data_IF_576907352445
#
_entry.id   IF_576907352445
#
_cell.length_a   1.000
_cell.length_b   1.000
_cell.length_c   1.000
_cell.angle_alpha   90.00
_cell.angle_beta   90.00
_cell.angle_gamma   90.00
#
_symmetry.space_group_name_H-M   'P 1'
#
loop_
_entity.id
_entity.type
_entity.pdbx_description
1 polymer ?
#
# COMPACT_ATOMS: atom_id res chain seq x y z
N UNK A 1 61.44 -10.66 -41.59
CA UNK A 1 62.35 -11.02 -40.94
C UNK A 1 61.62 -12.52 -40.28
N UNK A 2 61.09 -13.83 -40.59
CA UNK A 2 60.22 -14.95 -39.79
C UNK A 2 61.58 -15.36 -39.20
N UNK A 3 61.34 -15.81 -38.03
CA UNK A 3 61.99 -16.88 -36.96
C UNK A 3 60.75 -17.84 -36.73
N UNK A 4 61.30 -19.28 -37.70
CA UNK A 4 60.41 -20.33 -37.30
C UNK A 4 60.99 -21.05 -35.91
N UNK A 5 59.88 -21.25 -34.91
CA UNK A 5 60.38 -22.08 -34.12
C UNK A 5 60.21 -23.48 -34.12
N UNK A 6 60.79 -24.48 -34.36
CA UNK A 6 61.03 -25.85 -34.74
C UNK A 6 60.49 -26.75 -33.42
N UNK A 7 59.66 -27.28 -33.33
CA UNK A 7 58.76 -28.42 -32.40
C UNK A 7 59.19 -29.61 -32.40
N UNK A 8 60.49 -29.94 -31.63
CA UNK A 8 61.17 -31.30 -31.51
C UNK A 8 60.36 -32.09 -31.33
N UNK A 9 60.35 -33.38 -31.90
CA UNK A 9 59.08 -34.15 -31.78
C UNK A 9 60.15 -35.52 -30.67
N UNK A 10 60.35 -36.21 -29.94
CA UNK A 10 60.93 -37.16 -28.94
C UNK A 10 60.10 -38.29 -29.64
N UNK A 11 60.25 -39.18 -30.07
CA UNK A 11 60.16 -40.37 -30.70
C UNK A 11 60.71 -41.70 -29.52
N UNK A 12 59.89 -42.34 -29.15
CA UNK A 12 60.00 -43.60 -28.00
C UNK A 12 59.31 -44.55 -28.88
N UNK A 13 60.89 -45.38 -29.33
CA UNK A 13 60.32 -47.00 -30.30
C UNK A 13 60.17 -47.63 -29.30
N UNK A 14 58.92 -48.41 -29.08
CA UNK A 14 58.29 -49.85 -28.87
C UNK A 14 57.25 -49.96 -29.59
N UNK A 15 56.99 -50.01 -30.82
CA UNK A 15 56.00 -50.43 -31.39
C UNK A 15 55.46 -52.32 -31.35
N UNK A 16 54.31 -52.56 -31.07
CA UNK A 16 53.93 -53.41 -32.34
C UNK A 16 52.35 -52.79 -32.98
N UNK A 17 52.39 -52.79 -33.98
CA UNK A 17 51.03 -52.64 -34.80
C UNK A 17 50.21 -53.94 -34.85
N UNK A 18 48.86 -53.41 -34.90
CA UNK A 18 47.63 -54.52 -34.68
C UNK A 18 46.73 -54.05 -35.80
N UNK A 19 46.52 -54.09 -36.41
CA UNK A 19 45.25 -53.48 -37.21
C UNK A 19 43.89 -54.32 -37.25
N UNK A 20 42.54 -53.61 -36.33
CA UNK A 20 41.26 -53.70 -36.97
C UNK A 20 39.96 -52.74 -36.66
N UNK A 21 39.96 -52.58 -37.84
CA UNK A 21 38.27 -52.12 -38.63
C UNK A 21 37.49 -51.31 -37.37
N UNK A 22 36.98 -50.55 -38.01
CA UNK A 22 35.71 -49.15 -37.97
C UNK A 22 34.52 -49.73 -37.65
N UNK A 23 34.07 -49.10 -36.11
CA UNK A 23 32.88 -49.74 -36.11
C UNK A 23 32.44 -48.29 -35.51
N UNK A 24 31.32 -47.67 -36.50
CA UNK A 24 30.25 -46.56 -36.07
C UNK A 24 29.80 -46.66 -34.74
N UNK A 25 30.42 -46.19 -33.52
CA UNK A 25 29.07 -45.97 -32.36
C UNK A 25 29.29 -44.66 -32.38
N UNK A 26 28.01 -44.03 -32.80
CA UNK A 26 27.18 -42.72 -32.68
C UNK A 26 27.03 -42.83 -31.34
N UNK A 27 27.59 -41.82 -30.39
CA UNK A 27 27.52 -41.47 -29.25
C UNK A 27 25.89 -40.79 -29.56
N UNK A 28 24.99 -40.67 -28.37
CA UNK A 28 24.05 -40.37 -28.08
C UNK A 28 24.18 -38.79 -28.25
N UNK A 29 23.34 -37.80 -29.10
CA UNK A 29 23.81 -36.41 -28.90
C UNK A 29 23.76 -36.22 -27.02
N UNK A 30 24.74 -35.74 -26.35
CA UNK A 30 24.22 -34.85 -25.31
C UNK A 30 23.51 -33.57 -25.56
N UNK A 31 22.21 -33.86 -25.18
CA UNK A 31 21.31 -33.15 -24.87
C UNK A 31 21.72 -31.73 -24.27
N UNK A 32 21.54 -30.35 -24.81
CA UNK A 32 21.34 -29.34 -24.38
C UNK A 32 21.97 -29.29 -22.81
N UNK A 33 22.95 -28.99 -22.71
CA UNK A 33 22.76 -29.09 -20.48
C UNK A 33 22.12 -27.64 -20.46
N UNK A 34 20.97 -28.01 -19.93
CA UNK A 34 19.96 -27.22 -18.98
C UNK A 34 20.85 -26.66 -18.13
N UNK A 35 21.61 -25.61 -18.69
CA UNK A 35 22.28 -24.66 -17.30
C UNK A 35 20.86 -24.21 -16.82
N UNK A 36 20.51 -24.90 -15.72
CA UNK A 36 19.40 -24.42 -14.36
C UNK A 36 20.60 -23.63 -13.52
N UNK A 37 20.69 -22.51 -14.23
CA UNK A 37 21.31 -21.19 -13.02
C UNK A 37 20.94 -22.04 -11.75
N UNK A 38 21.46 -21.24 -10.46
CA UNK A 38 21.36 -22.18 -9.27
C UNK A 38 20.11 -21.10 -8.81
N UNK A 39 18.75 -21.75 -7.97
CA UNK A 39 18.07 -21.13 -7.22
C UNK A 39 18.42 -19.58 -6.52
N UNK A 40 17.61 -18.59 -7.09
CA UNK A 40 17.88 -17.61 -6.70
C UNK A 40 17.91 -17.28 -5.26
N UNK A 41 18.32 -17.12 -4.46
CA UNK A 41 18.45 -16.79 -3.14
C UNK A 41 17.64 -14.99 -2.55
N UNK A 42 16.60 -15.79 -2.17
CA UNK A 42 15.41 -14.86 -1.97
C UNK A 42 15.60 -14.48 -0.45
N UNK A 43 16.40 -14.95 0.55
CA UNK A 43 16.35 -14.78 1.61
C UNK A 43 16.71 -13.46 2.51
N UNK A 44 17.06 -12.42 1.39
CA UNK A 44 17.66 -10.98 1.84
C UNK A 44 15.96 -10.05 1.42
N UNK A 45 14.93 -10.49 0.57
CA UNK A 45 13.86 -9.80 0.56
C UNK A 45 13.41 -9.43 1.43
N UNK A 46 12.85 -8.17 1.58
CA UNK A 46 11.35 -7.68 2.69
C UNK A 46 10.31 -8.11 1.92
N UNK A 47 9.89 -9.19 1.96
CA UNK A 47 8.89 -9.51 1.39
C UNK A 47 7.34 -8.93 2.46
N UNK A 48 7.32 -8.88 3.51
CA UNK A 48 6.16 -8.56 4.92
C UNK A 48 6.19 -7.14 4.22
N UNK A 49 6.76 -5.86 4.09
CA UNK A 49 7.02 -4.46 3.67
C UNK A 49 6.52 -4.26 2.34
N UNK A 50 7.14 -5.53 1.39
CA UNK A 50 6.45 -5.64 -0.10
C UNK A 50 5.05 -5.49 0.03
N UNK A 51 4.43 -6.62 0.55
CA UNK A 51 3.39 -7.14 0.48
C UNK A 51 2.11 -6.24 0.99
N UNK A 52 2.55 -5.54 1.92
CA UNK A 52 1.83 -4.55 2.99
C UNK A 52 1.66 -2.72 1.87
N UNK A 53 2.83 -2.94 1.46
CA UNK A 53 2.58 -1.33 0.14
C UNK A 53 1.65 -2.30 -1.12
N UNK A 54 2.31 -3.62 -1.75
CA UNK A 54 1.17 -3.81 -2.89
C UNK A 54 -0.23 -4.19 -2.72
N UNK A 55 -0.30 -4.34 -1.32
CA UNK A 55 -1.86 -4.43 -0.74
C UNK A 55 -2.74 -3.04 -0.69
N UNK A 56 -1.95 -2.21 -0.47
CA UNK A 56 -2.26 -0.56 -0.40
C UNK A 56 -2.31 0.19 -1.99
N UNK A 57 -0.84 -0.24 -2.85
CA UNK A 57 -0.99 0.36 -4.32
C UNK A 57 -2.14 -0.24 -5.27
N UNK A 58 -2.61 -1.75 -4.29
CA UNK A 58 -4.00 -2.43 -5.18
C UNK A 58 -5.17 -1.56 -4.92
N UNK A 59 -5.20 -1.23 -3.78
CA UNK A 59 -6.26 -0.59 -3.12
C UNK A 59 -6.36 1.25 -3.48
N UNK A 60 -5.41 1.65 -4.00
CA UNK A 60 -5.32 2.82 -4.73
C UNK A 60 -5.51 2.80 -6.02
N UNK A 61 -5.32 1.93 -6.60
CA UNK A 61 -5.32 1.72 -8.01
C UNK A 61 -6.82 1.73 -8.54
N UNK A 62 -7.57 0.64 -7.75
CA UNK A 62 -9.10 0.80 -7.30
C UNK A 62 -9.85 1.71 -7.60
N UNK A 63 -9.39 2.53 -6.37
CA UNK A 63 -9.98 3.75 -6.05
C UNK A 63 -9.92 5.15 -6.92
N UNK A 64 -8.80 5.13 -7.57
CA UNK A 64 -8.41 5.47 -8.57
C UNK A 64 -9.14 5.50 -10.32
N UNK A 65 -9.48 3.79 -10.46
CA UNK A 65 -9.91 3.67 -11.42
C UNK A 65 -11.51 3.67 -11.62
N UNK A 66 -11.95 3.94 -10.40
CA UNK A 66 -12.94 4.03 -9.51
C UNK A 66 -13.75 5.84 -10.43
N UNK A 67 -12.91 6.02 -9.83
CA UNK A 67 -12.77 8.04 -10.12
C UNK A 67 -12.66 8.08 -11.54
N UNK A 68 -11.60 7.57 -12.31
CA UNK A 68 -11.71 7.82 -13.66
C UNK A 68 -13.03 7.12 -14.52
N UNK A 69 -13.40 5.91 -13.62
CA UNK A 69 -14.47 5.85 -14.46
C UNK A 69 -15.86 7.08 -14.58
N UNK A 70 -15.73 7.72 -13.65
CA UNK A 70 -16.54 8.38 -12.68
C UNK A 70 -16.71 10.25 -13.62
N UNK A 71 -15.00 10.18 -13.89
CA UNK A 71 -15.22 11.15 -15.14
C UNK A 71 -15.48 10.94 -16.27
N UNK A 72 -15.12 9.71 -16.64
CA UNK A 72 -15.44 9.28 -18.11
C UNK A 72 -16.95 9.14 -18.29
N UNK A 73 -17.83 9.19 -17.28
CA UNK A 73 -19.37 9.14 -17.35
C UNK A 73 -19.75 10.68 -18.10
N UNK A 74 -20.68 10.55 -19.17
CA UNK A 74 -20.72 11.91 -19.88
C UNK A 74 -21.97 12.89 -19.85
N UNK A 75 -22.54 12.26 -18.56
CA UNK A 75 -23.31 13.00 -17.78
C UNK A 75 -23.09 13.48 -16.55
N UNK A 76 -22.76 14.83 -16.03
CA UNK A 76 -21.93 15.04 -14.53
C UNK A 76 -22.55 14.75 -13.48
N UNK A 77 -21.08 14.02 -13.04
CA UNK A 77 -21.42 13.05 -11.93
C UNK A 77 -22.00 14.32 -10.72
N UNK A 78 -23.08 13.65 -9.74
CA UNK A 78 -23.30 14.61 -9.01
C UNK A 78 -22.04 15.27 -7.67
N UNK A 79 -21.87 16.58 -7.45
CA UNK A 79 -20.90 16.51 -6.91
C UNK A 79 -19.93 16.20 -5.32
N UNK A 80 -21.25 15.55 -4.73
CA UNK A 80 -21.57 15.08 -3.31
C UNK A 80 -20.58 13.46 -3.74
N UNK A 81 -21.25 12.62 -4.41
CA UNK A 81 -20.52 11.50 -5.04
C UNK A 81 -18.91 11.89 -5.51
N UNK A 82 -18.72 12.46 -6.39
CA UNK A 82 -17.25 13.04 -6.43
C UNK A 82 -16.47 13.01 -5.04
N UNK A 83 -16.85 14.26 -4.57
CA UNK A 83 -16.13 14.87 -3.14
C UNK A 83 -15.79 13.40 -1.93
N UNK A 84 -16.97 12.30 -2.16
CA UNK A 84 -16.90 11.24 -1.26
C UNK A 84 -15.65 10.55 -1.82
N UNK A 85 -15.83 10.25 -3.40
CA UNK A 85 -14.62 9.26 -3.86
C UNK A 85 -13.14 10.21 -3.58
N UNK A 86 -13.22 11.34 -3.77
CA UNK A 86 -11.96 12.33 -3.73
C UNK A 86 -11.38 11.72 -2.32
N UNK A 87 -12.48 12.66 -1.33
CA UNK A 87 -12.03 11.40 0.11
C UNK A 87 -11.48 10.48 0.61
N UNK A 88 -12.22 9.52 -0.04
CA UNK A 88 -11.40 8.00 -0.05
C UNK A 88 -9.98 7.92 -0.85
N UNK A 89 -9.98 8.62 -2.07
CA UNK A 89 -8.36 8.52 -2.41
C UNK A 89 -7.42 9.66 -1.50
N UNK A 90 -7.95 10.16 -0.76
CA UNK A 90 -7.24 10.98 0.11
C UNK A 90 -6.46 10.64 1.10
N UNK A 91 -7.51 9.33 1.82
CA UNK A 91 -7.77 8.58 3.10
C UNK A 91 -6.65 7.21 2.67
N UNK A 92 -6.77 7.17 1.38
CA UNK A 92 -5.92 5.87 0.51
C UNK A 92 -4.42 6.47 0.69
N UNK A 93 -4.15 7.68 0.15
CA UNK A 93 -2.64 8.34 -0.17
C UNK A 93 -1.96 8.24 1.37
N UNK A 94 -2.66 9.10 2.23
CA UNK A 94 -2.69 9.21 3.87
C UNK A 94 -1.75 7.80 4.26
N UNK A 95 -2.69 6.40 3.94
CA UNK A 95 -2.15 5.03 4.59
C UNK A 95 -1.42 4.98 3.84
N UNK A 96 -1.22 4.87 2.43
CA UNK A 96 -0.09 4.43 1.71
C UNK A 96 1.21 5.49 2.41
N UNK A 97 1.16 6.59 2.34
CA UNK A 97 2.21 7.88 2.55
C UNK A 97 2.98 6.97 3.88
N UNK A 98 1.93 6.86 4.98
CA UNK A 98 2.13 6.17 6.35
C UNK A 98 2.67 4.44 6.74
N UNK A 99 2.48 4.21 5.42
CA UNK A 99 3.32 2.66 5.22
C UNK A 99 4.08 2.69 4.77
N UNK A 100 4.51 3.63 3.97
CA UNK A 100 5.85 4.08 3.10
C UNK A 100 6.97 4.60 4.18
N UNK A 101 6.53 5.22 5.21
CA UNK A 101 7.01 5.91 5.58
C UNK A 101 7.51 4.87 7.41
N UNK A 102 6.93 4.02 7.38
CA UNK A 102 7.06 2.68 8.49
C UNK A 102 8.13 2.17 8.53
N UNK A 103 8.62 2.12 6.84
CA UNK A 103 9.28 0.92 6.22
C UNK A 103 9.90 1.58 5.06
N UNK A 104 10.42 2.86 5.49
CA UNK A 104 11.25 3.53 4.72
C UNK A 104 13.04 2.92 4.99
N UNK A 105 13.25 2.85 6.28
CA UNK A 105 14.48 2.03 6.48
C UNK A 105 15.02 0.80 5.22
N UNK A 106 13.80 -0.18 5.47
CA UNK A 106 14.16 -1.38 4.90
C UNK A 106 14.07 -1.34 3.32
N UNK A 107 13.24 -0.41 2.69
CA UNK A 107 13.14 -0.25 1.63
C UNK A 107 14.48 0.97 0.91
N UNK A 108 14.76 1.64 1.60
CA UNK A 108 16.37 2.61 1.26
C UNK A 108 17.40 1.22 1.15
N UNK A 109 17.68 0.33 2.24
CA UNK A 109 18.30 -0.14 1.76
C UNK A 109 18.44 -1.63 0.60
N UNK A 110 16.59 -2.00 0.50
CA UNK A 110 16.90 -3.02 -0.54
C UNK A 110 16.90 -2.28 -2.25
N UNK A 111 17.50 -3.04 -2.88
CA UNK A 111 17.76 -2.73 -4.43
C UNK A 111 16.64 -3.78 -5.34
N UNK A 112 15.93 -2.98 -5.95
CA UNK A 112 14.96 -3.69 -6.49
C UNK A 112 16.18 -4.28 -8.29
N UNK A 113 16.47 -5.46 -8.62
CA UNK A 113 17.09 -5.64 -9.91
C UNK A 113 15.97 -7.29 -10.75
N UNK A 114 16.17 -6.70 -12.02
CA UNK A 114 15.59 -7.78 -12.60
C UNK A 114 15.61 -9.23 -12.24
N UNK A 115 14.95 -10.28 -11.79
CA UNK A 115 14.97 -11.73 -12.05
C UNK A 115 15.89 -12.58 -13.08
N UNK A 116 16.31 -13.14 -13.30
CA UNK A 116 17.59 -13.67 -14.03
C UNK A 116 16.45 -14.56 -15.40
N UNK A 117 14.86 -15.21 -14.66
CA UNK A 117 14.67 -15.59 -15.32
C UNK A 117 14.00 -14.65 -16.55
N UNK A 118 13.81 -13.43 -15.88
CA UNK A 118 13.57 -11.91 -16.90
C UNK A 118 14.01 -12.35 -18.49
N UNK A 119 13.48 -11.94 -19.33
CA UNK A 119 14.19 -11.88 -20.91
C UNK A 119 14.91 -10.17 -20.98
N UNK A 120 15.83 -9.69 -20.06
CA UNK A 120 16.51 -8.74 -20.16
C UNK A 120 16.79 -8.23 -21.51
N UNK A 121 16.85 -8.62 -22.96
CA UNK A 121 17.11 -8.34 -23.96
C UNK A 121 16.52 -8.04 -24.90
N UNK A 122 15.33 -8.52 -24.53
CA UNK A 122 14.02 -7.83 -25.50
C UNK A 122 13.16 -6.98 -25.05
N UNK A 123 13.23 -6.84 -23.83
CA UNK A 123 12.34 -6.05 -22.97
C UNK A 123 13.02 -5.03 -22.23
N UNK A 124 14.07 -4.83 -22.75
CA UNK A 124 14.70 -3.53 -22.48
C UNK A 124 14.10 -2.01 -21.87
N UNK A 125 13.24 -1.57 -23.27
CA UNK A 125 12.53 -0.44 -22.99
C UNK A 125 11.79 -0.31 -22.49
N UNK A 126 10.58 -1.91 -21.79
CA UNK A 126 10.38 -1.83 -20.97
C UNK A 126 10.63 -1.50 -19.23
N UNK A 127 11.82 -2.57 -19.34
CA UNK A 127 12.24 -2.74 -17.71
C UNK A 127 12.99 -0.67 -17.43
N UNK A 128 13.59 -0.35 -18.65
CA UNK A 128 13.92 1.04 -17.92
C UNK A 128 13.03 1.63 -17.97
N UNK A 129 11.46 1.75 -18.04
CA UNK A 129 10.55 2.89 -17.93
C UNK A 129 9.98 2.08 -16.82
N UNK A 130 10.00 0.84 -16.28
CA UNK A 130 9.34 0.32 -14.88
C UNK A 130 10.23 0.53 -13.57
N UNK A 131 11.77 0.63 -13.84
CA UNK A 131 12.30 0.79 -12.45
C UNK A 131 12.84 2.59 -13.12
N UNK A 132 12.60 3.08 -13.79
CA UNK A 132 12.60 4.77 -13.45
C UNK A 132 12.27 4.94 -12.30
N UNK A 133 13.21 5.57 -11.82
CA UNK A 133 12.97 6.24 -10.37
C UNK A 133 13.09 7.74 -10.30
N UNK A 134 13.02 8.03 -11.94
CA UNK A 134 12.83 9.63 -12.32
C UNK A 134 11.03 9.95 -12.43
N UNK A 135 10.85 11.09 -11.73
CA UNK A 135 9.27 12.00 -11.50
C UNK A 135 9.10 12.55 -12.71
N UNK A 136 7.66 12.74 -13.25
CA UNK A 136 7.55 13.54 -13.99
C UNK A 136 7.81 14.79 -13.97
N UNK A 137 8.36 15.39 -15.60
CA UNK A 137 9.03 16.37 -15.80
C UNK A 137 7.98 17.33 -15.32
N UNK A 138 6.86 18.13 -14.48
CA UNK A 138 6.12 18.77 -14.19
C UNK A 138 6.29 18.71 -13.13
N UNK A 139 6.37 17.68 -11.85
CA UNK A 139 6.90 17.42 -10.62
C UNK A 139 8.16 18.26 -10.24
N UNK A 140 8.89 17.92 -11.07
CA UNK A 140 10.45 18.11 -10.50
C UNK A 140 10.29 20.03 -11.23
N UNK A 141 9.76 20.20 -11.86
CA UNK A 141 9.30 22.04 -12.42
C UNK A 141 8.91 22.60 -10.97
N UNK A 142 7.77 21.71 -10.51
CA UNK A 142 6.88 22.28 -9.47
C UNK A 142 7.97 22.44 -8.15
N UNK A 143 8.87 21.65 -7.92
CA UNK A 143 9.91 21.25 -6.75
C UNK A 143 10.90 22.45 -7.11
N UNK A 144 11.50 22.86 -8.16
CA UNK A 144 12.27 23.89 -8.43
C UNK A 144 11.91 25.01 -8.34
N UNK A 145 10.78 25.74 -8.90
CA UNK A 145 9.35 26.91 -8.30
C UNK A 145 9.89 26.91 -7.37
N UNK A 146 9.14 25.43 -6.25
CA UNK A 146 9.41 25.75 -4.77
C UNK A 146 10.49 26.05 -4.10
N UNK A 147 11.65 25.65 -4.37
CA UNK A 147 12.85 25.95 -3.84
C UNK A 147 13.26 26.80 -4.39
N UNK A 148 12.92 27.57 -5.48
CA UNK A 148 13.07 29.27 -5.55
C UNK A 148 12.68 30.06 -4.23
N UNK A 149 11.18 29.93 -4.25
CA UNK A 149 10.51 30.77 -3.32
C UNK A 149 11.08 30.48 -2.27
N UNK A 150 11.46 29.34 -1.57
CA UNK A 150 11.63 28.80 0.04
C UNK A 150 12.87 29.89 0.15
N UNK A 151 13.76 30.26 -0.30
CA UNK A 151 15.01 31.11 -0.05
C UNK A 151 15.17 31.73 0.92
N UNK A 152 13.48 32.76 1.83
CA UNK A 152 13.77 33.34 3.10
C UNK A 152 12.29 32.98 3.97
N UNK A 153 12.14 32.04 4.09
CA UNK A 153 11.24 31.63 5.66
C UNK A 153 11.85 30.91 6.23
N UNK A 154 12.14 31.55 7.55
CA UNK A 154 12.44 31.26 8.71
C UNK A 154 11.06 29.85 9.23
N UNK A 155 11.23 28.69 8.94
CA UNK A 155 9.70 28.08 9.03
C UNK A 155 10.74 27.07 10.04
N UNK A 156 11.54 26.82 10.86
CA UNK A 156 12.27 26.34 11.98
C UNK A 156 11.43 26.12 13.62
N UNK A 157 10.52 27.88 13.51
CA UNK A 157 10.39 28.10 14.25
C UNK A 157 8.62 27.72 14.79
N UNK A 158 8.44 27.97 13.64
CA UNK A 158 6.92 27.75 13.39
C UNK A 158 6.21 26.44 13.78
N UNK A 159 7.02 24.96 14.08
CA UNK A 159 6.58 23.45 13.99
C UNK A 159 6.16 24.07 15.92
N UNK A 160 6.80 24.74 16.57
CA UNK A 160 6.59 24.97 18.33
C UNK A 160 5.26 25.47 18.21
N UNK A 161 4.76 26.54 17.37
CA UNK A 161 3.29 27.69 16.74
C UNK A 161 2.23 26.45 16.54
N UNK A 162 2.66 25.98 15.29
CA UNK A 162 1.57 24.94 14.95
C UNK A 162 1.24 23.93 15.69
N UNK A 163 1.95 23.26 16.48
CA UNK A 163 1.79 22.16 17.33
C UNK A 163 0.72 23.10 18.74
N UNK A 164 1.25 23.88 19.57
CA UNK A 164 0.71 25.01 20.50
C UNK A 164 -0.92 25.34 19.71
N UNK A 165 -1.22 25.64 18.71
CA UNK A 165 -2.57 25.75 17.91
C UNK A 165 -3.42 24.36 17.78
N UNK A 166 -2.55 23.52 17.70
CA UNK A 166 -3.55 22.06 17.34
C UNK A 166 -3.90 22.02 18.43
N UNK A 167 -2.94 21.90 19.92
CA UNK A 167 -3.05 21.62 21.33
C UNK A 167 -3.98 22.84 21.71
N UNK A 168 -4.41 24.05 21.57
CA UNK A 168 -5.16 24.87 21.94
C UNK A 168 -6.65 24.84 21.62
N UNK A 169 -6.82 24.18 20.34
CA UNK A 169 -7.80 23.95 19.50
C UNK A 169 -8.61 22.83 20.06
N UNK A 170 -7.48 21.64 19.88
CA UNK A 170 -8.32 20.63 20.72
C UNK A 170 -8.93 20.75 22.36
N UNK A 171 -7.99 21.73 23.19
CA UNK A 171 -8.36 21.76 24.48
C UNK A 171 -9.98 22.64 24.34
N UNK A 172 -9.91 23.88 23.22
CA UNK A 172 -11.31 24.58 23.02
C UNK A 172 -12.01 23.38 22.71
N UNK A 173 -11.75 22.07 21.51
CA UNK A 173 -13.14 21.81 21.20
C UNK A 173 -13.81 20.30 22.44
N UNK A 174 -12.49 19.72 23.72
CA UNK A 174 -13.16 19.26 24.72
C UNK A 174 -13.30 20.22 25.61
N UNK A 175 -13.45 21.28 25.40
CA UNK A 175 -14.10 21.99 26.80
C UNK A 175 -15.81 22.67 26.38
N UNK A 176 -16.14 22.31 25.13
CA UNK A 176 -17.39 22.13 24.51
C UNK A 176 -18.20 21.41 24.17
N UNK A 177 -18.95 20.59 25.01
CA UNK A 177 -20.23 19.91 24.21
C UNK A 177 -20.82 20.23 22.77
N UNK A 178 -20.51 19.67 21.91
CA UNK A 178 -21.31 20.24 20.90
C UNK A 178 -22.37 19.26 20.37
N UNK A 179 -22.79 18.54 21.69
CA UNK A 179 -24.03 17.85 21.17
C UNK A 179 -25.35 18.39 22.12
N UNK A 180 -26.14 18.85 21.73
CA UNK A 180 -27.39 19.28 22.34
C UNK A 180 -28.10 20.18 21.51
N UNK A 181 -29.45 20.48 22.07
CA UNK A 181 -30.58 21.31 21.19
C UNK A 181 -30.31 22.80 21.64
N UNK A 182 -29.85 23.25 22.86
CA UNK A 182 -29.53 24.30 23.51
C UNK A 182 -28.09 24.56 22.79
N UNK A 183 -28.04 25.99 22.89
CA UNK A 183 -26.46 27.07 23.14
C UNK A 183 -26.47 26.89 24.73
N UNK A 184 -24.54 27.00 25.13
CA UNK A 184 -23.85 27.00 26.67
C UNK A 184 -24.63 28.30 26.99
N UNK A 185 -25.16 28.88 26.63
CA UNK A 185 -26.13 30.68 27.16
C UNK A 185 -27.14 29.99 28.03
N UNK A 186 -27.99 29.18 26.95
CA UNK A 186 -29.07 28.89 27.69
C UNK A 186 -29.21 27.60 29.00
N UNK A 187 -28.30 26.36 28.40
CA UNK A 187 -27.78 25.72 29.52
C UNK A 187 -27.03 26.52 31.03
N UNK A 188 -26.82 27.55 30.91
CA UNK A 188 -25.91 27.91 31.60
C UNK A 188 -27.06 29.29 32.49
N UNK A 189 -28.26 29.43 31.50
CA UNK A 189 -29.27 30.44 31.98
C UNK A 189 -30.31 29.32 33.05
N UNK A 190 -30.04 27.86 33.10
CA UNK A 190 -30.96 26.59 33.58
C UNK A 190 -32.02 25.76 32.52
N UNK A 191 -32.31 26.34 31.49
CA UNK A 191 -32.46 25.27 30.35
C UNK A 191 -32.31 23.56 30.41
N UNK A 192 -32.97 22.87 30.50
CA UNK A 192 -32.73 21.68 30.78
C UNK A 192 -32.85 21.04 29.39
N UNK A 193 -31.88 19.69 29.13
CA UNK A 193 -32.26 19.22 27.82
C UNK A 193 -33.06 18.31 27.85
N UNK A 194 -34.44 18.79 26.92
CA UNK A 194 -35.73 18.01 27.13
C UNK A 194 -35.79 16.59 26.41
N UNK A 195 -34.30 16.06 26.06
CA UNK A 195 -34.18 14.80 25.63
C UNK A 195 -34.18 13.79 26.67
N UNK A 196 -33.57 14.06 28.19
CA UNK A 196 -33.63 13.03 28.84
C UNK A 196 -35.02 12.80 29.38
N UNK A 197 -35.93 14.30 29.87
CA UNK A 197 -36.86 14.10 30.49
C UNK A 197 -38.44 13.04 29.41
N UNK A 198 -38.00 13.07 28.04
CA UNK A 198 -38.94 12.44 26.94
C UNK A 198 -39.30 11.08 26.84
N UNK A 199 -38.09 10.61 27.64
CA UNK A 199 -37.12 9.04 27.75
C UNK A 199 -38.06 8.81 29.04
N UNK A 200 -37.76 9.23 29.91
CA UNK A 200 -37.90 8.80 31.32
C UNK A 200 -39.82 8.93 31.81
N UNK A 201 -40.50 9.41 31.26
CA UNK A 201 -41.34 9.38 31.25
C UNK A 201 -41.61 7.56 30.77
N UNK A 202 -41.66 7.80 29.72
CA UNK A 202 -42.18 6.50 28.55
C UNK A 202 -41.95 5.33 29.08
N UNK A 203 -40.79 5.12 29.75
CA UNK A 203 -40.44 3.55 30.51
C UNK A 203 -40.84 3.34 31.56
N UNK A 204 -41.52 4.08 32.57
CA UNK A 204 -42.66 4.41 33.72
C UNK A 204 -44.23 3.88 33.51
N UNK A 205 -44.15 3.18 32.45
CA UNK A 205 -45.57 2.42 32.30
C UNK A 205 -45.99 0.99 31.46
N UNK A 206 -44.72 0.19 31.19
CA UNK A 206 -44.84 -1.26 31.36
C UNK A 206 -44.54 -2.03 32.30
N UNK A 207 -45.43 -2.58 33.44
CA UNK A 207 -46.18 -3.07 35.17
C UNK A 207 -45.83 -4.56 34.84
N UNK A 208 -45.82 -4.70 33.46
CA UNK A 208 -45.96 -6.67 32.81
C UNK A 208 -45.23 -6.46 31.32
N UNK A 209 -44.41 -7.55 31.06
CA UNK A 209 -44.07 -8.34 30.38
C UNK A 209 -44.62 -8.47 29.43
N UNK A 210 -44.96 -8.06 27.82
CA UNK A 210 -45.45 -9.01 27.11
C UNK A 210 -46.05 -10.43 27.59
N UNK A 211 -44.85 -11.01 27.48
CA UNK A 211 -44.74 -12.70 27.56
C UNK A 211 -45.55 -12.98 28.89
N UNK A 212 -45.66 -12.12 30.27
CA UNK A 212 -46.36 -12.23 31.72
C UNK A 212 -47.70 -12.25 31.25
N UNK A 213 -48.00 -11.44 30.27
CA UNK A 213 -49.84 -11.08 30.10
C UNK A 213 -49.88 -12.37 29.21
N UNK A 214 -49.24 -12.93 27.92
CA UNK A 214 -49.63 -13.87 27.10
C UNK A 214 -49.80 -15.21 27.91
N UNK A 215 -49.26 -15.54 29.05
CA UNK A 215 -49.00 -16.64 29.79
C UNK A 215 -50.51 -16.28 30.89
N UNK A 216 -50.66 -15.70 31.38
CA UNK A 216 -52.08 -15.20 32.05
C UNK A 216 -53.18 -15.45 31.20
N UNK A 217 -52.99 -15.34 29.57
CA UNK A 217 -54.06 -15.52 28.76
C UNK A 217 -54.61 -16.77 29.01
N UNK A 218 -53.15 -17.68 28.00
CA UNK A 218 -53.44 -18.80 27.73
C UNK A 218 -53.56 -19.69 28.87
N UNK A 219 -52.64 -19.62 30.24
CA UNK A 219 -52.48 -20.77 31.47
C UNK A 219 -53.71 -20.05 32.53
N UNK A 220 -53.90 -19.05 32.67
CA UNK A 220 -54.97 -18.30 33.67
C UNK A 220 -53.68 -18.11 35.30
N UNK A 221 -52.44 -18.51 34.80
CA UNK A 221 -51.53 -18.12 36.11
C UNK A 221 -50.94 -16.72 36.04
N UNK A 222 -51.02 -15.83 37.47
CA UNK A 222 -51.49 -14.18 37.44
C UNK A 222 -49.96 -13.96 37.89
N UNK A 223 -49.89 -12.72 36.81
CA UNK A 223 -48.50 -12.50 36.21
C UNK A 223 -48.15 -11.54 37.77
N UNK A 224 -47.15 -12.91 38.39
CA UNK A 224 -46.18 -11.57 39.44
C UNK A 224 -45.28 -10.91 39.35
N UNK A 225 -45.44 -9.66 40.27
CA UNK A 225 -44.79 -8.06 40.18
C UNK A 225 -43.18 -8.98 40.48
#
# INVERSE_FOLDING_TARGET
MLRKAKLSININPNNPYTPTNDTHTTKPMQSPVENKEPPADHSGVPVEALEALRLRLTQLTHTLSKLQAEFKNPQLTHYVSLQTQFNIVLTQLASLSGTLSEYSNVLESTVAFPLPQFPTTEQEGLLTTLLRKKAAPEVVEWIEESKAKSTDILLRDDEGLTKWAVETMQRGKQNHNFTGYHTKEELDNGALDEKEDVKMEADEKIRYTVDQTLKFMYQGDIPRV
#
